data_IF_095837456213
#
_entry.id   IF_095837456213
#
_cell.length_a   1.000
_cell.length_b   1.000
_cell.length_c   1.000
_cell.angle_alpha   90.00
_cell.angle_beta   90.00
_cell.angle_gamma   90.00
#
_symmetry.space_group_name_H-M   'P 1'
#
loop_
_entity.id
_entity.type
_entity.pdbx_description
1 polymer ?
#
# COMPACT_ATOMS: atom_id res chain seq x y z
N UNK A 1 -12.12 6.39 -18.09
CA UNK A 1 -10.89 7.85 -17.88
C UNK A 1 -11.89 9.28 -18.39
N UNK A 2 -11.14 10.00 -17.73
CA UNK A 2 -11.84 11.16 -17.76
C UNK A 2 -10.81 11.70 -19.03
N UNK A 3 -11.48 13.01 -19.66
CA UNK A 3 -10.54 13.53 -21.12
C UNK A 3 -9.23 13.87 -21.24
N UNK A 4 -9.29 14.52 -19.20
CA UNK A 4 -7.79 14.94 -19.36
C UNK A 4 -6.79 13.60 -19.01
N UNK A 5 -7.34 12.57 -18.90
CA UNK A 5 -6.44 11.51 -18.52
C UNK A 5 -5.79 11.09 -19.44
N UNK A 6 -4.66 10.27 -19.46
CA UNK A 6 -3.94 9.60 -20.61
C UNK A 6 -3.35 8.02 -20.00
N UNK A 7 -3.12 7.34 -21.14
CA UNK A 7 -2.91 5.98 -20.77
C UNK A 7 -1.70 5.79 -22.23
N UNK A 8 -0.61 5.02 -21.87
CA UNK A 8 0.59 4.65 -22.50
C UNK A 8 0.14 3.36 -22.20
N UNK A 9 0.86 2.35 -23.26
CA UNK A 9 1.25 0.99 -23.45
C UNK A 9 2.45 0.68 -23.57
N UNK A 10 3.12 -0.20 -22.61
CA UNK A 10 4.44 -1.26 -22.92
C UNK A 10 4.14 -2.77 -23.15
N UNK A 11 4.45 -3.26 -24.13
CA UNK A 11 4.42 -4.73 -24.30
C UNK A 11 5.86 -5.19 -23.64
N UNK A 12 5.68 -6.36 -23.38
CA UNK A 12 6.99 -6.91 -22.89
C UNK A 12 6.77 -8.71 -23.04
N UNK A 13 7.97 -9.10 -23.45
CA UNK A 13 8.26 -10.60 -23.66
C UNK A 13 9.19 -11.25 -23.29
N UNK A 14 10.85 -11.32 -23.90
CA UNK A 14 12.12 -11.51 -24.01
C UNK A 14 12.46 -10.23 -23.39
N UNK A 15 12.25 -9.51 -24.19
CA UNK A 15 12.42 -7.58 -24.06
C UNK A 15 10.96 -6.88 -23.54
N UNK A 16 11.50 -5.51 -23.17
CA UNK A 16 10.42 -4.66 -23.38
C UNK A 16 9.88 -3.36 -24.44
N UNK A 17 8.70 -2.73 -24.78
CA UNK A 17 8.92 -1.53 -26.12
C UNK A 17 7.78 -0.60 -25.43
N UNK A 18 8.08 0.54 -25.72
CA UNK A 18 6.54 1.52 -25.69
C UNK A 18 5.81 1.03 -27.15
N UNK A 19 4.77 0.06 -26.51
CA UNK A 19 3.58 -0.07 -27.85
C UNK A 19 2.71 0.95 -28.32
N UNK A 20 1.96 1.95 -26.80
CA UNK A 20 1.28 3.56 -27.31
C UNK A 20 1.84 4.12 -26.92
N UNK A 21 2.41 5.36 -27.20
CA UNK A 21 2.56 6.70 -26.69
C UNK A 21 1.36 7.15 -25.42
N UNK A 22 1.45 8.02 -25.01
CA UNK A 22 0.36 8.88 -24.58
C UNK A 22 -1.06 9.21 -25.79
N UNK A 23 -1.85 8.48 -25.06
CA UNK A 23 -2.89 9.00 -25.66
C UNK A 23 -4.27 8.84 -25.05
N UNK A 24 -4.93 9.58 -25.21
CA UNK A 24 -6.27 9.84 -24.79
C UNK A 24 -7.74 8.97 -24.69
N UNK A 25 -8.66 9.07 -24.14
CA UNK A 25 -10.13 8.22 -24.12
C UNK A 25 -10.22 8.24 -25.52
N UNK A 26 -10.15 8.56 -26.46
CA UNK A 26 -10.32 8.84 -28.43
C UNK A 26 -9.14 7.91 -28.72
N UNK A 27 -8.11 8.17 -28.03
CA UNK A 27 -6.89 7.05 -28.83
C UNK A 27 -7.23 6.00 -29.07
N UNK A 28 -6.39 5.28 -30.28
CA UNK A 28 -6.73 3.95 -31.09
C UNK A 28 -5.68 3.63 -30.64
N UNK A 29 -5.92 2.00 -29.89
CA UNK A 29 -4.15 1.56 -29.64
C UNK A 29 -4.70 -0.11 -30.62
N UNK A 30 -3.73 0.22 -31.09
CA UNK A 30 -3.27 -1.08 -32.22
C UNK A 30 -2.98 -2.36 -31.42
N UNK A 31 -3.60 -3.60 -32.00
CA UNK A 31 -4.15 -4.61 -31.63
C UNK A 31 -2.61 -5.28 -30.73
N UNK A 32 -2.72 -6.30 -29.86
CA UNK A 32 -1.55 -6.96 -28.85
C UNK A 32 -0.95 -8.38 -29.78
N UNK A 33 0.39 -8.76 -30.40
CA UNK A 33 0.32 -9.99 -30.38
C UNK A 33 1.22 -10.79 -29.08
N UNK A 34 0.75 -11.81 -28.68
CA UNK A 34 1.50 -12.68 -27.87
C UNK A 34 2.09 -13.48 -28.65
N UNK A 35 3.40 -14.15 -27.91
CA UNK A 35 4.44 -14.63 -28.34
C UNK A 35 5.53 -13.92 -27.64
N UNK A 36 6.87 -15.02 -27.38
CA UNK A 36 8.42 -15.63 -26.28
C UNK A 36 8.12 -15.43 -25.09
N UNK A 37 9.04 -14.95 -24.67
CA UNK A 37 9.20 -15.20 -22.89
C UNK A 37 8.81 -14.50 -21.78
N UNK A 38 9.17 -14.21 -20.82
CA UNK A 38 8.61 -13.37 -19.67
C UNK A 38 10.07 -12.76 -18.91
N UNK A 39 9.93 -11.16 -18.86
CA UNK A 39 11.21 -10.89 -18.68
C UNK A 39 10.93 -9.50 -17.83
N UNK A 40 9.90 -9.81 -17.05
CA UNK A 40 9.94 -8.15 -15.67
C UNK A 40 10.68 -7.35 -15.52
N UNK A 41 12.25 -7.85 -15.46
CA UNK A 41 13.42 -6.83 -15.56
C UNK A 41 13.15 -5.88 -16.51
N UNK A 42 12.79 -6.22 -17.96
CA UNK A 42 12.68 -5.38 -19.04
C UNK A 42 11.36 -4.65 -19.22
N UNK A 43 10.44 -5.52 -18.54
CA UNK A 43 9.18 -4.02 -18.54
C UNK A 43 9.50 -2.85 -17.33
N UNK A 44 9.67 -3.34 -15.80
CA UNK A 44 10.26 -2.12 -15.07
C UNK A 44 10.98 -1.13 -15.49
N UNK A 45 11.81 -1.63 -16.40
CA UNK A 45 13.04 -0.88 -16.88
C UNK A 45 12.60 0.41 -17.99
N UNK A 46 11.70 -0.70 -18.83
CA UNK A 46 11.47 0.45 -20.06
C UNK A 46 10.09 1.39 -19.13
N UNK A 47 9.42 0.79 -18.24
CA UNK A 47 8.60 2.04 -17.53
C UNK A 47 9.41 2.75 -16.91
N UNK A 48 10.42 2.94 -16.45
CA UNK A 48 10.97 4.01 -16.05
C UNK A 48 11.62 4.83 -16.74
N UNK A 49 12.41 4.03 -17.83
CA UNK A 49 12.63 4.86 -18.50
C UNK A 49 11.90 5.87 -19.78
N UNK A 50 10.59 5.38 -19.61
CA UNK A 50 9.21 6.26 -20.35
C UNK A 50 9.07 7.16 -18.99
N UNK A 51 9.00 7.05 -17.92
CA UNK A 51 8.57 8.12 -16.97
C UNK A 51 9.52 9.05 -16.91
N UNK A 52 11.40 8.55 -16.89
CA UNK A 52 11.85 10.07 -17.28
C UNK A 52 12.13 10.10 -18.42
N UNK A 53 12.28 10.13 -19.16
CA UNK A 53 12.02 10.83 -20.83
C UNK A 53 10.34 11.44 -21.24
N UNK A 54 9.45 11.16 -20.58
CA UNK A 54 8.30 11.77 -21.10
C UNK A 54 7.84 12.86 -20.07
N UNK A 55 7.69 14.19 -19.85
CA UNK A 55 7.21 14.38 -19.31
C UNK A 55 6.32 14.60 -18.79
N UNK A 56 5.79 14.54 -17.83
CA UNK A 56 3.96 14.34 -17.59
C UNK A 56 3.38 15.23 -16.97
N UNK A 57 4.26 16.68 -16.87
CA UNK A 57 3.83 17.56 -15.99
C UNK A 57 3.75 17.41 -14.68
N UNK A 58 4.58 18.22 -14.09
CA UNK A 58 4.89 17.75 -12.44
C UNK A 58 3.76 18.03 -11.49
N UNK A 59 1.96 17.62 -12.27
CA UNK A 59 1.20 17.71 -11.48
C UNK A 59 0.40 16.73 -11.60
N UNK A 60 0.74 15.71 -12.31
CA UNK A 60 0.02 14.99 -12.57
C UNK A 60 0.45 13.30 -11.94
N UNK A 61 -1.06 12.84 -11.05
CA UNK A 61 -0.74 11.63 -10.54
C UNK A 61 -0.75 10.46 -11.84
N UNK A 62 -0.12 9.66 -11.42
CA UNK A 62 0.37 8.35 -11.75
C UNK A 62 -0.27 7.30 -11.56
N UNK A 63 -1.10 6.09 -12.61
CA UNK A 63 -0.74 4.83 -12.07
C UNK A 63 -0.30 4.04 -13.18
N UNK A 64 0.89 3.25 -12.76
CA UNK A 64 1.07 1.98 -13.64
C UNK A 64 0.13 0.54 -13.46
N UNK A 65 -0.07 -0.01 -14.35
CA UNK A 65 -1.02 -1.60 -14.49
C UNK A 65 0.00 -2.58 -14.74
N UNK A 66 0.56 -3.40 -13.93
CA UNK A 66 1.65 -4.46 -14.56
C UNK A 66 0.85 -5.89 -14.54
N UNK A 67 0.59 -6.20 -15.82
CA UNK A 67 -0.28 -7.29 -16.38
C UNK A 67 0.59 -8.93 -16.65
N UNK A 68 0.00 -9.99 -15.33
CA UNK A 68 0.90 -10.96 -15.97
C UNK A 68 0.59 -11.93 -15.52
N UNK A 69 0.88 -13.21 -16.13
CA UNK A 69 0.60 -14.55 -15.69
C UNK A 69 1.24 -15.09 -14.78
N UNK A 70 2.54 -14.46 -14.25
CA UNK A 70 3.41 -14.83 -13.42
C UNK A 70 4.41 -15.67 -13.38
N UNK A 71 4.97 -16.21 -14.11
CA UNK A 71 6.02 -16.78 -14.97
C UNK A 71 6.94 -16.09 -15.58
N UNK A 72 7.77 -15.16 -14.79
CA UNK A 72 8.81 -13.98 -15.21
C UNK A 72 10.17 -13.97 -14.45
N UNK A 73 11.13 -13.75 -14.93
CA UNK A 73 12.38 -13.40 -14.06
C UNK A 73 12.51 -12.32 -13.00
N UNK A 74 12.72 -12.21 -11.86
CA UNK A 74 12.51 -10.72 -11.04
C UNK A 74 12.81 -9.90 -11.82
N UNK A 75 12.28 -8.88 -11.16
CA UNK A 75 12.62 -7.60 -11.78
C UNK A 75 13.71 -7.21 -10.51
N UNK A 76 14.46 -6.23 -10.84
CA UNK A 76 15.26 -5.03 -9.82
C UNK A 76 13.98 -4.71 -8.47
N UNK A 77 14.37 -5.23 -7.67
CA UNK A 77 13.67 -4.22 -6.28
C UNK A 77 13.61 -2.82 -6.21
N UNK A 78 14.99 -2.52 -6.22
CA UNK A 78 15.01 -1.19 -6.43
C UNK A 78 14.47 0.06 -7.48
N UNK A 79 14.52 -0.84 -8.49
CA UNK A 79 13.50 -0.08 -9.74
C UNK A 79 12.95 -0.29 -9.66
N UNK A 80 11.94 -1.06 -9.28
CA UNK A 80 9.98 -1.04 -8.51
C UNK A 80 10.14 -0.02 -7.68
N UNK A 81 11.12 0.20 -6.57
CA UNK A 81 10.91 1.01 -5.13
C UNK A 81 11.06 2.37 -6.20
N UNK A 82 11.62 2.67 -7.37
CA UNK A 82 11.52 4.27 -7.84
C UNK A 82 10.87 4.20 -8.79
N UNK A 83 9.63 4.07 -8.58
CA UNK A 83 8.56 3.76 -9.55
C UNK A 83 7.97 5.42 -8.83
N UNK A 84 7.24 5.78 -7.33
CA UNK A 84 7.02 6.39 -6.85
C UNK A 84 7.64 7.56 -6.95
N UNK A 85 9.16 8.00 -6.80
CA UNK A 85 9.48 9.23 -7.16
C UNK A 85 9.44 9.85 -8.42
N UNK A 86 8.71 9.13 -9.33
CA UNK A 86 8.11 9.98 -10.70
C UNK A 86 6.18 10.42 -10.38
N UNK A 87 5.72 10.36 -9.21
CA UNK A 87 4.70 10.11 -8.81
C UNK A 87 3.59 9.37 -9.47
N UNK A 88 4.37 7.80 -9.35
CA UNK A 88 3.51 6.65 -10.04
C UNK A 88 3.83 6.04 -8.65
N UNK A 89 2.38 5.40 -8.65
CA UNK A 89 2.16 3.79 -7.99
C UNK A 89 1.75 3.24 -9.25
N UNK A 90 2.39 1.63 -8.94
CA UNK A 90 1.96 0.43 -9.43
C UNK A 90 1.46 -0.70 -8.96
N UNK A 91 0.38 -0.94 -9.19
CA UNK A 91 -0.48 -2.06 -9.48
C UNK A 91 -0.54 -3.47 -10.51
N UNK A 92 -0.33 -4.37 -9.53
CA UNK A 92 -0.44 -5.59 -10.67
C UNK A 92 -1.59 -6.25 -10.75
N UNK A 93 -1.29 -6.90 -11.30
CA UNK A 93 -2.88 -7.75 -11.80
C UNK A 93 -2.06 -9.33 -12.66
N UNK A 94 -2.08 -10.18 -11.31
CA UNK A 94 -2.00 -11.61 -11.64
C UNK A 94 -3.58 -12.38 -12.59
N UNK A 95 -3.39 -12.17 -13.86
CA UNK A 95 -4.08 -13.22 -14.70
C UNK A 95 -3.99 -14.76 -14.59
N UNK A 96 -5.09 -15.56 -14.81
CA UNK A 96 -5.00 -16.62 -14.69
C UNK A 96 -4.17 -17.55 -13.49
N UNK A 97 -5.18 -18.89 -13.71
CA UNK A 97 -4.36 -19.64 -12.08
C UNK A 97 -3.00 -19.73 -12.03
N UNK A 98 -2.04 -19.72 -13.04
CA UNK A 98 -0.44 -19.99 -13.15
C UNK A 98 -0.06 -18.49 -12.41
N UNK A 99 -0.50 -17.47 -12.09
CA UNK A 99 0.23 -16.18 -11.79
C UNK A 99 0.69 -16.72 -9.95
N UNK A 100 2.00 -16.06 -9.81
CA UNK A 100 2.73 -15.96 -8.87
C UNK A 100 2.20 -14.79 -7.71
N UNK A 101 0.90 -15.25 -7.46
CA UNK A 101 0.41 -13.61 -6.25
C UNK A 101 1.95 -12.98 -5.49
N UNK A 102 2.38 -13.76 -4.61
CA UNK A 102 3.24 -13.36 -3.78
C UNK A 102 4.66 -12.74 -4.79
N UNK A 103 4.66 -12.98 -5.93
CA UNK A 103 5.39 -12.06 -6.30
C UNK A 103 5.34 -10.83 -6.77
N UNK A 104 4.08 -10.72 -7.79
CA UNK A 104 3.52 -9.26 -7.88
C UNK A 104 2.46 -8.59 -6.87
N UNK A 105 2.37 -9.36 -5.80
CA UNK A 105 2.00 -8.44 -4.54
C UNK A 105 3.39 -7.47 -4.45
N UNK A 106 4.48 -8.56 -3.80
CA UNK A 106 5.94 -8.07 -3.80
C UNK A 106 6.20 -6.68 -4.74
N UNK A 107 6.22 -6.82 -5.82
CA UNK A 107 6.04 -5.88 -6.57
C UNK A 107 5.14 -4.50 -6.28
N UNK A 108 4.19 -4.91 -6.49
CA UNK A 108 3.30 -3.73 -5.99
C UNK A 108 3.22 -3.24 -4.74
N UNK A 109 3.84 -3.89 -3.80
CA UNK A 109 4.01 -3.34 -2.18
C UNK A 109 5.20 -2.45 -2.13
N UNK A 110 5.98 -2.80 -3.10
CA UNK A 110 7.83 -1.81 -3.54
C UNK A 110 6.83 -0.29 -4.11
N UNK A 111 6.36 -0.38 -4.57
CA UNK A 111 5.93 0.59 -5.70
C UNK A 111 4.44 1.37 -5.09
N UNK A 112 3.93 1.10 -3.83
CA UNK A 112 3.11 1.23 -3.07
C UNK A 112 1.90 0.73 -3.96
N UNK A 113 1.20 0.66 -4.46
CA UNK A 113 0.25 -0.28 -5.01
C UNK A 113 -0.02 -1.16 -4.84
N UNK A 114 -1.45 -2.33 -5.31
CA UNK A 114 -2.03 -3.46 -4.85
C UNK A 114 -2.36 -4.53 -5.84
N UNK A 115 -1.76 -5.69 -5.54
CA UNK A 115 -2.05 -6.90 -6.55
C UNK A 115 -3.64 -7.53 -6.19
N UNK A 116 -3.85 -7.42 -7.73
CA UNK A 116 -5.33 -7.85 -8.42
C UNK A 116 -5.83 -9.09 -8.58
N UNK A 117 -6.24 -10.35 -7.90
CA UNK A 117 -6.08 -11.33 -8.14
C UNK A 117 -7.04 -11.73 -9.66
N UNK A 118 -6.47 -11.82 -10.58
CA UNK A 118 -7.72 -12.34 -11.68
C UNK A 118 -7.90 -13.49 -12.87
N UNK A 119 -8.21 -14.32 -11.82
CA UNK A 119 -8.60 -16.01 -12.90
C UNK A 119 -9.02 -15.94 -14.14
N UNK A 120 -10.11 -14.97 -13.96
CA UNK A 120 -10.56 -14.65 -15.34
C UNK A 120 -10.42 -13.60 -16.27
N UNK A 121 -11.42 -13.33 -17.36
CA UNK A 121 -11.52 -12.37 -18.32
C UNK A 121 -12.57 -10.98 -17.30
N UNK A 122 -13.72 -11.52 -16.84
CA UNK A 122 -14.22 -10.45 -16.47
C UNK A 122 -13.36 -10.12 -14.76
N UNK A 123 -12.69 -10.73 -14.49
CA UNK A 123 -12.16 -10.60 -13.31
C UNK A 123 -10.83 -9.16 -13.67
N UNK A 124 -10.08 -9.31 -14.68
CA UNK A 124 -9.59 -8.28 -15.20
C UNK A 124 -10.20 -7.09 -15.48
N UNK A 125 -11.22 -6.91 -16.26
CA UNK A 125 -11.76 -6.14 -16.62
C UNK A 125 -12.47 -5.63 -15.48
N UNK A 126 -13.08 -5.86 -14.16
CA UNK A 126 -13.09 -5.57 -13.30
C UNK A 126 -12.14 -5.06 -12.36
N UNK A 127 -10.94 -5.46 -12.95
CA UNK A 127 -9.64 -4.63 -12.12
C UNK A 127 -9.46 -3.10 -12.57
N UNK A 128 -9.75 -3.64 -14.05
CA UNK A 128 -9.19 -2.15 -14.36
C UNK A 128 -10.16 -0.93 -14.24
N UNK A 129 -12.06 -1.62 -14.13
CA UNK A 129 -12.29 -0.26 -13.84
C UNK A 129 -12.44 0.07 -12.61
N UNK A 130 -11.87 -0.84 -11.52
CA UNK A 130 -11.82 -0.47 -9.86
C UNK A 130 -10.35 0.90 -10.35
N UNK A 131 -9.21 0.11 -10.60
CA UNK A 131 -8.34 0.83 -10.82
C UNK A 131 -8.56 2.33 -11.41
N UNK A 132 -9.23 2.54 -12.51
CA UNK A 132 -9.75 3.67 -13.64
C UNK A 132 -10.53 4.87 -12.20
N UNK A 133 -11.43 3.80 -11.46
CA UNK A 133 -12.57 4.74 -10.55
C UNK A 133 -11.17 5.17 -9.49
N UNK A 134 -10.13 4.66 -8.72
CA UNK A 134 -9.18 5.13 -8.02
C UNK A 134 -8.77 5.91 -8.97
N UNK A 135 -8.09 5.86 -9.64
CA UNK A 135 -7.42 7.59 -10.42
C UNK A 135 -7.91 8.50 -10.84
N UNK A 136 -9.29 8.16 -10.45
CA UNK A 136 -10.21 9.76 -10.66
C UNK A 136 -10.25 10.56 -8.68
N UNK A 137 -10.23 9.24 -7.79
CA UNK A 137 -10.31 9.97 -6.62
C UNK A 137 -9.11 10.64 -6.08
N UNK A 138 -7.70 10.06 -6.45
CA UNK A 138 -6.58 10.79 -6.23
C UNK A 138 -6.20 12.13 -5.62
N UNK A 139 -6.11 12.33 -4.63
CA UNK A 139 -6.25 14.19 -4.44
C UNK A 139 -4.28 14.93 -4.04
N UNK A 140 -3.84 13.61 -3.78
CA UNK A 140 -2.59 13.37 -3.91
C UNK A 140 -1.31 12.16 -4.29
N UNK A 141 -0.76 12.59 -4.73
CA UNK A 141 0.51 11.52 -5.81
C UNK A 141 1.62 11.19 -4.61
N UNK A 142 1.49 9.96 -4.20
CA UNK A 142 2.29 9.11 -3.45
C UNK A 142 3.36 9.98 -2.83
N UNK A 143 2.74 10.61 -2.07
CA UNK A 143 3.78 11.71 -1.03
C UNK A 143 4.73 10.75 -0.43
N UNK A 144 5.73 11.55 -0.32
CA UNK A 144 6.66 11.41 0.71
C UNK A 144 6.64 11.75 2.40
N UNK A 145 6.80 10.49 3.07
CA UNK A 145 6.58 11.18 4.79
C UNK A 145 8.08 11.47 5.04
N UNK A 146 8.40 12.83 5.34
CA UNK A 146 10.23 12.81 5.91
C UNK A 146 9.83 12.83 7.59
N UNK A 147 11.06 11.59 8.04
CA UNK A 147 10.60 11.35 9.16
C UNK A 147 12.36 11.44 9.61
N UNK A 148 12.30 12.51 11.29
CA UNK A 148 13.71 12.67 11.73
C UNK A 148 12.81 11.75 13.21
N UNK A 149 14.23 10.72 13.10
CA UNK A 149 13.83 10.23 14.46
C UNK A 149 15.24 10.61 15.60
N UNK A 150 15.42 10.68 16.45
CA UNK A 150 16.45 10.85 17.28
C UNK A 150 17.17 10.25 17.66
N UNK A 151 17.96 10.38 18.16
CA UNK A 151 19.35 9.49 18.97
C UNK A 151 18.65 8.43 20.00
N UNK A 152 18.78 7.32 19.65
CA UNK A 152 18.91 5.96 20.63
C UNK A 152 17.31 5.66 20.30
N UNK A 153 16.38 6.35 19.49
CA UNK A 153 15.23 5.85 18.86
C UNK A 153 15.08 4.89 17.74
N UNK A 154 14.68 4.16 17.46
CA UNK A 154 14.31 2.93 16.46
C UNK A 154 13.16 3.16 16.07
N UNK A 155 11.90 3.44 14.75
CA UNK A 155 11.42 2.87 14.64
C UNK A 155 11.05 1.79 13.60
N UNK A 156 10.38 0.82 14.06
CA UNK A 156 10.34 -0.72 13.11
C UNK A 156 8.83 -0.96 12.50
N UNK A 157 8.78 -1.82 11.51
CA UNK A 157 7.23 -2.08 10.98
C UNK A 157 6.49 -1.33 10.67
N UNK A 158 7.00 0.05 9.66
CA UNK A 158 6.42 0.97 9.35
C UNK A 158 5.56 0.30 8.03
N UNK A 159 4.18 0.10 8.52
CA UNK A 159 2.74 -0.30 7.83
C UNK A 159 1.99 0.54 7.45
N UNK A 160 1.64 0.71 6.43
CA UNK A 160 0.42 1.66 6.17
C UNK A 160 -0.91 0.36 6.03
N UNK A 161 -2.46 0.83 7.35
CA UNK A 161 -3.19 0.18 7.50
C UNK A 161 -4.39 0.84 7.17
N UNK A 162 -5.71 0.14 6.68
CA UNK A 162 -5.90 -0.83 7.02
C UNK A 162 -5.09 -2.34 6.07
N UNK A 163 -5.08 -2.06 5.28
CA UNK A 163 -4.68 -2.67 3.73
C UNK A 163 -3.12 -3.78 3.98
N UNK A 164 -2.16 -3.63 5.09
CA UNK A 164 -1.31 -4.02 5.25
C UNK A 164 0.11 -3.42 4.23
N UNK A 165 0.05 -2.50 3.66
CA UNK A 165 0.81 -1.95 3.09
C UNK A 165 2.82 -1.71 3.59
N UNK A 166 3.38 -2.40 3.30
CA UNK A 166 4.39 -2.25 4.04
C UNK A 166 5.28 -1.05 4.05
N UNK A 167 5.91 0.06 4.51
CA UNK A 167 6.69 1.39 4.04
C UNK A 167 8.09 0.76 4.11
N UNK A 168 8.29 0.37 5.05
CA UNK A 168 9.55 0.30 5.92
C UNK A 168 9.96 -0.94 7.15
N UNK A 169 10.91 -1.44 6.86
CA UNK A 169 11.31 -2.43 7.92
C UNK A 169 11.75 -1.54 9.20
N UNK A 170 12.62 -0.88 9.13
CA UNK A 170 13.51 0.00 10.37
C UNK A 170 14.02 1.39 9.76
N UNK A 171 13.78 2.66 10.95
CA UNK A 171 14.37 3.59 10.67
C UNK A 171 14.95 3.77 11.78
N UNK A 172 16.14 3.59 11.87
CA UNK A 172 17.67 4.18 13.02
C UNK A 172 17.32 5.70 12.82
N UNK A 173 18.12 6.38 13.90
CA UNK A 173 18.33 8.16 14.00
C UNK A 173 18.76 8.57 12.83
N UNK A 174 18.31 9.62 12.03
CA UNK A 174 18.57 10.56 11.56
C UNK A 174 17.34 11.09 10.62
N UNK A 175 17.70 11.43 9.59
CA UNK A 175 16.89 11.88 8.61
C UNK A 175 15.99 10.75 7.39
N UNK A 176 15.07 10.46 7.50
CA UNK A 176 14.45 9.31 6.41
C UNK A 176 13.51 9.83 5.63
N UNK A 177 12.44 9.84 4.36
CA UNK A 177 11.69 9.35 3.75
C UNK A 177 11.23 8.64 2.83
N UNK A 178 10.15 8.13 3.92
CA UNK A 178 8.95 7.23 3.28
C UNK A 178 7.99 7.71 2.57
N UNK A 179 8.21 7.04 0.91
CA UNK A 179 7.27 7.65 -0.12
C UNK A 179 6.15 6.42 0.30
N UNK A 180 4.57 7.12 0.61
CA UNK A 180 2.94 6.25 0.55
C UNK A 180 2.54 6.23 -0.26
N UNK A 181 1.35 5.20 -0.12
CA UNK A 181 0.44 4.82 -1.93
C UNK A 181 -0.10 6.79 -1.83
N UNK A 182 -0.84 6.38 -3.18
CA UNK A 182 -1.38 7.98 -3.33
C UNK A 182 -2.80 7.92 -2.18
N UNK A 183 -2.77 9.72 -1.65
CA UNK A 183 -4.02 10.00 -1.32
C UNK A 183 -5.60 10.13 -1.69
N UNK A 184 -6.35 9.43 -1.10
CA UNK A 184 -7.63 9.21 -1.79
C UNK A 184 -8.88 10.54 -1.27
N UNK A 185 -9.16 11.02 -1.90
CA UNK A 185 -10.66 12.11 -1.47
C UNK A 185 -11.50 10.96 -0.92
N UNK A 186 -11.99 11.79 0.50
CA UNK A 186 -12.61 11.34 1.55
C UNK A 186 -12.45 9.80 2.08
N UNK A 187 -11.15 9.87 1.98
CA UNK A 187 -10.24 8.85 2.72
C UNK A 187 -9.48 9.09 4.29
N UNK A 188 -9.08 8.08 4.66
CA UNK A 188 -8.04 8.30 6.09
C UNK A 188 -7.10 7.48 5.56
N UNK A 189 -6.10 7.91 5.53
CA UNK A 189 -4.57 6.95 5.74
C UNK A 189 -4.23 6.69 7.43
N UNK A 190 -3.72 5.51 7.58
CA UNK A 190 -3.47 5.33 8.91
C UNK A 190 -1.91 4.46 8.70
N UNK A 191 -1.15 4.63 9.57
CA UNK A 191 0.59 4.17 9.56
C UNK A 191 0.20 3.76 11.23
N UNK A 192 0.87 2.49 11.33
CA UNK A 192 1.37 1.41 12.47
C UNK A 192 3.18 1.48 12.31
N UNK A 193 3.56 1.61 13.70
CA UNK A 193 4.53 1.42 13.55
C UNK A 193 5.16 0.76 15.11
N UNK A 194 6.23 0.51 15.62
CA UNK A 194 6.57 -0.27 16.87
C UNK A 194 8.02 0.94 17.02
N UNK A 195 7.70 0.96 18.31
CA UNK A 195 9.03 2.52 18.81
C UNK A 195 9.71 1.70 20.11
N UNK A 196 11.34 1.59 19.53
CA UNK A 196 12.39 1.29 20.12
C UNK A 196 12.84 2.82 21.18
N UNK A 197 13.53 2.69 22.44
CA UNK A 197 14.07 3.82 22.56
C UNK A 197 14.60 3.45 23.81
N UNK A 198 15.99 3.92 23.49
CA UNK A 198 17.08 3.10 25.09
C UNK A 198 16.72 3.73 25.90
N UNK A 199 16.54 5.19 26.43
CA UNK A 199 16.28 5.49 27.61
C UNK A 199 15.19 6.60 27.50
N UNK A 200 14.11 6.71 28.36
CA UNK A 200 13.15 7.74 28.32
C UNK A 200 13.01 8.32 30.00
N UNK A 201 13.53 9.90 29.60
CA UNK A 201 13.52 10.70 31.13
C UNK A 201 12.43 10.47 31.61
N UNK A 202 12.25 11.19 33.04
CA UNK A 202 11.19 11.60 33.69
C UNK A 202 10.71 12.93 33.39
N UNK A 203 9.11 12.66 32.44
CA UNK A 203 8.61 14.40 32.00
C UNK A 203 8.64 13.43 30.20
N UNK A 204 9.04 14.98 29.51
CA UNK A 204 8.62 14.75 28.28
C UNK A 204 9.77 14.42 27.32
N UNK A 205 9.54 13.18 26.24
CA UNK A 205 10.63 13.24 25.63
C UNK A 205 10.19 13.29 24.11
N UNK A 206 10.40 13.64 23.42
CA UNK A 206 10.51 13.84 21.99
C UNK A 206 11.50 12.66 21.16
N UNK A 207 10.55 11.82 19.93
CA UNK A 207 11.44 10.60 19.67
C UNK A 207 11.20 10.44 17.92
N UNK A 208 10.50 11.19 17.27
CA UNK A 208 11.01 11.57 16.14
C UNK A 208 9.54 12.42 15.87
N UNK A 209 10.06 13.12 14.70
CA UNK A 209 8.99 14.68 13.66
C UNK A 209 9.05 14.16 12.15
N UNK A 210 7.22 14.05 12.24
CA UNK A 210 7.22 13.58 10.86
C UNK A 210 6.24 14.82 10.00
N UNK A 211 6.89 14.98 8.88
CA UNK A 211 6.76 15.85 7.82
C UNK A 211 6.09 15.32 7.04
N UNK A 212 5.20 16.17 6.06
CA UNK A 212 4.09 15.78 4.77
C UNK A 212 3.64 16.99 4.71
N UNK A 213 3.83 17.21 3.55
CA UNK A 213 3.26 18.84 2.56
C UNK A 213 3.43 19.91 3.53
N UNK A 214 4.60 20.80 4.73
CA UNK A 214 4.51 21.61 5.38
C UNK A 214 3.88 20.95 6.77
N UNK A 215 3.06 20.59 6.67
CA UNK A 215 2.18 20.02 7.90
C UNK A 215 3.49 19.11 8.69
N UNK A 216 3.45 19.50 10.29
CA UNK A 216 4.49 18.92 10.86
C UNK A 216 3.70 17.76 12.41
N UNK A 217 4.15 17.08 12.44
CA UNK A 217 3.42 16.59 14.11
C UNK A 217 5.09 15.90 14.93
N UNK A 218 5.08 15.68 15.99
CA UNK A 218 5.98 15.68 16.79
C UNK A 218 5.32 14.39 17.30
N UNK A 219 6.17 13.02 17.50
CA UNK A 219 5.84 11.85 17.99
C UNK A 219 6.65 11.68 19.89
N UNK A 220 5.69 12.19 20.85
CA UNK A 220 6.31 12.13 21.93
C UNK A 220 5.98 11.32 23.05
N UNK A 221 6.57 10.90 24.06
CA UNK A 221 6.41 10.19 24.97
C UNK A 221 6.62 10.67 26.47
N UNK A 222 5.80 10.27 27.28
CA UNK A 222 5.69 11.18 28.88
C UNK A 222 6.43 9.71 29.77
N UNK A 223 7.81 9.87 30.27
CA UNK A 223 8.19 9.44 31.15
C UNK A 223 7.68 9.53 32.53
N UNK A 224 7.23 8.75 33.43
CA UNK A 224 7.45 8.69 34.49
C UNK A 224 8.17 7.96 36.09
N UNK A 225 8.42 8.48 36.96
CA UNK A 225 8.79 6.87 37.76
C UNK A 225 7.72 7.03 38.87
N UNK A 226 6.46 7.24 38.96
CA UNK A 226 5.34 6.48 39.48
C UNK A 226 4.84 5.57 38.53
N UNK A 227 5.06 3.82 39.11
CA UNK A 227 4.18 2.87 38.76
C UNK A 227 3.12 3.09 38.89
N UNK A 228 1.85 3.51 39.64
CA UNK A 228 0.83 3.85 39.93
C UNK A 228 0.19 4.49 38.36
N UNK A 229 0.93 5.54 38.35
CA UNK A 229 0.73 6.50 36.46
C UNK A 229 1.08 5.13 35.87
N UNK A 230 1.58 4.73 35.60
CA UNK A 230 2.40 3.72 34.77
C UNK A 230 0.76 2.37 34.30
N UNK A 231 0.60 2.57 35.31
CA UNK A 231 -0.04 1.08 35.98
C UNK A 231 -2.33 1.98 35.21
N UNK A 232 -2.33 2.48 35.72
CA UNK A 232 -3.35 3.57 35.77
C UNK A 232 -3.56 4.39 34.09
N UNK A 233 -2.60 4.01 33.46
CA UNK A 233 -1.99 4.89 32.06
C UNK A 233 -3.27 4.22 30.93
N UNK A 234 -4.38 5.18 30.59
CA UNK A 234 -5.46 4.60 29.53
C UNK A 234 -4.86 3.81 28.41
N UNK A 235 -4.87 2.95 27.74
CA UNK A 235 -5.01 2.35 26.53
C UNK A 235 -5.46 2.94 25.66
N UNK A 236 -4.78 3.59 24.83
CA UNK A 236 -5.38 4.14 23.11
C UNK A 236 -6.41 2.95 22.42
N UNK A 237 -7.34 2.67 22.08
CA UNK A 237 -7.97 2.05 21.72
C UNK A 237 -8.17 1.99 20.49
N UNK A 238 -7.33 3.45 19.66
CA UNK A 238 -7.26 3.52 18.46
C UNK A 238 -6.32 3.12 17.64
N UNK A 239 -5.03 3.68 18.47
CA UNK A 239 -3.82 3.24 18.35
C UNK A 239 -3.54 1.74 18.19
N UNK A 240 -4.27 0.81 19.25
CA UNK A 240 -4.27 -0.67 19.63
C UNK A 240 -5.17 -1.22 17.98
N UNK A 241 -5.84 -0.55 17.86
CA UNK A 241 -6.82 -1.34 16.65
C UNK A 241 -6.13 -1.35 15.26
N UNK A 242 -5.25 -0.12 14.81
CA UNK A 242 -4.36 0.40 13.92
C UNK A 242 -3.25 -0.77 13.85
N UNK A 243 -2.61 -0.73 15.38
CA UNK A 243 -1.66 -1.75 15.12
C UNK A 243 -2.06 -3.34 14.92
N UNK A 244 -2.88 -3.68 15.19
CA UNK A 244 -3.31 -4.87 15.43
C UNK A 244 -4.09 -5.35 13.85
N UNK A 245 -4.53 -4.20 13.69
CA UNK A 245 -5.04 -4.38 12.32
C UNK A 245 -3.65 -4.52 11.08
N UNK A 246 -2.79 -4.44 11.37
CA UNK A 246 -1.50 -3.91 10.31
C UNK A 246 -1.11 -5.30 10.56
N UNK A 247 -1.13 -5.87 12.20
CA UNK A 247 -0.49 -7.56 12.48
C UNK A 247 -1.44 -8.16 11.41
N UNK A 248 -2.28 -8.06 11.50
CA UNK A 248 -3.19 -8.84 10.97
C UNK A 248 -3.39 -9.26 9.39
N UNK A 249 -3.00 -7.96 9.05
CA UNK A 249 -3.23 -7.81 7.20
C UNK A 249 -2.18 -8.47 6.88
N UNK A 250 -0.68 -7.78 7.84
CA UNK A 250 0.38 -8.64 7.45
C UNK A 250 0.66 -10.20 7.87
N UNK A 251 0.06 -11.21 8.83
CA UNK A 251 0.35 -12.05 8.92
C UNK A 251 -0.68 -13.21 7.92
N UNK A 252 -1.96 -12.57 7.43
CA UNK A 252 -3.18 -12.65 6.21
C UNK A 252 -1.65 -12.73 4.70
N UNK A 253 -1.02 -11.72 4.39
CA UNK A 253 -0.06 -12.18 3.57
C UNK A 253 0.91 -13.05 3.60
N UNK A 254 1.26 -13.25 4.78
CA UNK A 254 2.36 -14.42 5.28
C UNK A 254 1.70 -15.80 5.15
N UNK A 255 0.58 -15.90 5.40
CA UNK A 255 -0.09 -17.28 5.78
C UNK A 255 -0.27 -17.79 7.30
N UNK A 256 0.14 -16.97 8.18
CA UNK A 256 0.30 -17.34 9.52
C UNK A 256 -0.44 -16.99 10.19
N UNK A 257 -1.63 -18.65 9.97
CA UNK A 257 -3.51 -18.28 10.60
C UNK A 257 -2.83 -17.84 12.07
N UNK A 258 -2.19 -18.53 12.92
CA UNK A 258 -1.90 -18.13 14.05
C UNK A 258 -1.85 -16.77 14.14
N UNK A 259 -1.05 -15.87 13.61
CA UNK A 259 -0.63 -14.17 13.85
C UNK A 259 -1.84 -13.35 13.77
N UNK A 260 -2.94 -13.66 12.70
CA UNK A 260 -3.96 -13.54 12.26
C UNK A 260 -4.97 -13.86 13.23
N UNK A 261 -5.28 -14.98 13.90
CA UNK A 261 -6.41 -15.27 14.55
C UNK A 261 -5.90 -14.16 16.06
N UNK A 262 -4.70 -14.53 16.50
CA UNK A 262 -4.26 -13.47 18.10
C UNK A 262 -4.68 -11.92 17.42
N UNK A 263 -4.37 -11.35 16.53
CA UNK A 263 -4.67 -9.77 15.91
C UNK A 263 -5.80 -9.58 16.24
N UNK A 264 -7.02 -10.97 15.46
CA UNK A 264 -8.40 -10.46 15.28
C UNK A 264 -9.18 -10.62 16.12
N UNK A 265 -8.81 -11.53 17.71
CA UNK A 265 -9.01 -11.65 18.67
C UNK A 265 -8.96 -10.77 19.78
N UNK A 266 -7.74 -9.80 19.77
CA UNK A 266 -7.60 -8.74 20.22
C UNK A 266 -8.24 -7.57 19.70
N UNK A 267 -8.53 -7.23 18.67
CA UNK A 267 -9.37 -6.18 17.77
C UNK A 267 -11.07 -6.73 18.60
N UNK A 268 -11.43 -7.57 18.23
CA UNK A 268 -13.17 -7.96 18.41
C UNK A 268 -12.71 -7.79 20.11
N UNK A 269 -12.18 -7.58 20.63
CA UNK A 269 -12.04 -7.12 22.48
C UNK A 269 -12.07 -6.00 22.55
N UNK A 270 -11.79 -5.12 21.41
CA UNK A 270 -12.28 -3.22 21.54
C UNK A 270 -13.00 -2.82 21.20
N UNK A 271 -14.51 -3.86 20.66
CA UNK A 271 -15.91 -3.65 19.99
C UNK A 271 -16.24 -2.64 21.09
N UNK A 272 -16.29 -2.81 22.06
CA UNK A 272 -16.57 -1.97 23.42
C UNK A 272 -17.02 -0.54 23.08
N UNK A 273 -15.47 -0.53 23.13
CA UNK A 273 -14.56 1.25 23.29
C UNK A 273 -14.26 1.41 21.73
N UNK A 274 -14.18 0.72 20.92
CA UNK A 274 -13.73 1.15 19.26
C UNK A 274 -14.72 1.29 18.14
N UNK A 275 -15.51 2.21 17.87
CA UNK A 275 -16.20 2.14 17.01
C UNK A 275 -16.17 1.24 15.60
N UNK A 276 -15.20 1.17 15.67
CA UNK A 276 -14.64 0.77 14.08
C UNK A 276 -14.13 -0.63 13.98
N UNK A 277 -13.57 -1.47 14.98
CA UNK A 277 -13.74 -2.66 15.62
C UNK A 277 -14.46 -3.97 14.60
N UNK A 278 -15.97 -3.63 14.72
CA UNK A 278 -16.62 -4.60 14.12
C UNK A 278 -16.16 -4.98 12.51
N UNK A 279 -16.50 -3.34 12.09
CA UNK A 279 -16.28 -3.53 10.66
C UNK A 279 -14.97 -4.12 9.93
N UNK A 280 -13.77 -3.70 10.69
CA UNK A 280 -12.56 -4.27 10.56
C UNK A 280 -12.29 -5.26 10.88
N UNK A 281 -12.66 -5.65 11.83
CA UNK A 281 -12.90 -7.60 12.31
C UNK A 281 -13.63 -7.90 10.93
N UNK A 282 -14.75 -7.72 10.80
CA UNK A 282 -14.96 -8.65 9.91
C UNK A 282 -15.00 -9.09 8.62
N UNK A 283 -13.89 -7.79 7.78
CA UNK A 283 -13.51 -7.34 6.34
C UNK A 283 -12.39 -8.34 6.37
N UNK A 284 -11.05 -7.92 7.52
CA UNK A 284 -10.33 -9.12 8.12
C UNK A 284 -10.60 -10.15 8.01
N UNK A 285 -11.79 -10.73 8.62
CA UNK A 285 -11.79 -12.64 8.67
C UNK A 285 -12.66 -12.69 6.91
N UNK A 286 -13.07 -12.06 6.51
CA UNK A 286 -13.88 -12.35 5.15
C UNK A 286 -12.37 -12.29 4.41
N UNK A 287 -11.51 -11.91 4.53
CA UNK A 287 -10.22 -12.07 3.63
C UNK A 287 -9.71 -13.30 4.44
N UNK A 288 -9.75 -13.86 5.10
CA UNK A 288 -8.92 -15.01 5.42
C UNK A 288 -9.99 -16.55 4.87
N UNK A 289 -11.11 -16.24 4.52
CA UNK A 289 -12.48 -16.99 4.18
C UNK A 289 -11.92 -17.34 2.55
N UNK A 290 -11.07 -16.41 1.97
CA UNK A 290 -10.43 -16.62 0.49
C UNK A 290 -9.45 -18.06 0.31
N UNK A 291 -9.95 -18.28 -0.55
CA UNK A 291 -9.50 -19.86 -0.81
C UNK A 291 -8.02 -20.17 -1.02
N UNK A 292 -7.77 -18.81 -1.90
CA UNK A 292 -6.20 -18.64 -2.47
C UNK A 292 -5.44 -17.51 -1.56
N UNK A 293 -3.99 -17.60 -1.76
CA UNK A 293 -3.14 -16.64 -1.23
C UNK A 293 -3.50 -14.96 -1.89
N UNK A 294 -3.44 -15.21 -3.63
CA UNK A 294 -4.40 -14.06 -4.08
C UNK A 294 -5.32 -13.73 -3.93
N UNK A 295 -6.32 -14.18 -3.57
CA UNK A 295 -7.66 -13.61 -3.12
C UNK A 295 -7.68 -13.01 -1.56
N UNK A 296 -6.98 -13.54 -1.07
CA UNK A 296 -6.69 -13.02 -0.12
C UNK A 296 -5.85 -11.90 0.01
N UNK A 297 -4.52 -11.37 -0.74
CA UNK A 297 -4.01 -10.46 -0.89
C UNK A 297 -4.62 -9.45 -1.90
N UNK A 298 -5.51 -9.62 -2.68
CA UNK A 298 -6.48 -8.82 -3.39
C UNK A 298 -7.55 -8.29 -2.60
N UNK A 299 -8.45 -8.90 -1.58
CA UNK A 299 -9.38 -8.66 -0.81
C UNK A 299 -8.32 -7.61 0.37
N UNK A 300 -7.19 -7.79 1.03
CA UNK A 300 -6.79 -6.75 1.51
C UNK A 300 -6.19 -5.61 0.84
N UNK A 301 -5.71 -5.37 -0.59
CA UNK A 301 -5.83 -4.50 -1.03
C UNK A 301 -6.98 -3.36 -1.67
N UNK A 302 -7.99 -3.68 -1.59
CA UNK A 302 -9.12 -3.15 -1.37
C UNK A 302 -9.60 -2.36 -0.35
N UNK A 303 -8.68 -2.77 0.97
CA UNK A 303 -9.28 -2.16 2.53
C UNK A 303 -8.55 -0.84 2.17
N UNK A 304 -9.78 0.08 2.69
CA UNK A 304 -9.31 1.61 3.18
C UNK A 304 -10.48 2.06 4.40
N UNK A 305 -10.05 2.92 4.55
CA UNK A 305 -10.37 4.23 5.65
C UNK A 305 -11.52 5.05 5.29
N UNK A 306 -12.42 5.19 5.69
CA UNK A 306 -13.43 6.29 5.38
C UNK A 306 -13.13 7.72 6.28
N UNK A 307 -13.64 9.10 5.73
CA UNK A 307 -13.11 10.28 7.02
C UNK A 307 -13.23 9.56 8.25
N UNK A 308 -14.25 8.87 8.50
CA UNK A 308 -14.75 8.77 9.82
C UNK A 308 -13.40 7.38 10.39
N UNK A 309 -12.87 6.92 9.70
CA UNK A 309 -12.11 5.93 10.60
C UNK A 309 -12.42 4.62 9.97
N UNK A 310 -14.03 4.36 10.24
CA UNK A 310 -14.72 2.96 9.57
C UNK A 310 -13.90 2.58 8.23
N UNK A 311 -13.51 1.04 8.46
CA UNK A 311 -13.04 0.42 7.34
C UNK A 311 -14.07 -0.10 6.41
N UNK A 312 -14.06 -0.20 4.94
CA UNK A 312 -14.36 -0.06 4.17
C UNK A 312 -13.82 -1.07 2.68
N UNK A 313 -14.45 -1.72 1.98
CA UNK A 313 -13.78 -2.06 0.56
C UNK A 313 -14.09 -1.11 -0.83
N UNK A 314 -13.31 -0.46 -1.32
CA UNK A 314 -12.83 0.08 -2.22
C UNK A 314 -13.77 0.40 -3.19
N UNK A 315 -14.47 -1.06 -3.56
CA UNK A 315 -14.95 -1.43 -4.72
C UNK A 315 -16.62 -1.98 -4.67
N UNK A 316 -16.89 -1.16 -3.39
CA UNK A 316 -19.03 -1.52 -2.80
C UNK A 316 -19.34 -0.65 -3.02
N UNK A 317 -19.01 0.48 -3.18
CA UNK A 317 -19.42 1.86 -2.91
C UNK A 317 -20.05 2.25 -4.18
N UNK A 318 -19.54 1.43 -5.70
CA UNK A 318 -19.94 1.94 -6.82
C UNK A 318 -21.17 1.46 -7.91
N UNK A 319 -22.53 1.73 -7.03
CA UNK A 319 -23.46 1.96 -7.81
C UNK A 319 -23.92 3.52 -8.34
#
# INVERSE_FOLDING_TARGET
MREEDRIAIITFNSGASLHTPWTNVNGTITPFTAGGGTNFGSAINEVLSFLGSHDHGSQRAGVALFLSDGHGNKASDDNVRSIPDFGFTMHTIGVTSGANPVHLENMAELARGHYYDCPTFDDVKAAFQSIFNYGKTIVYAAPDLDVIVQDGVTLDNLVQTPQGLSLASNLESGSHSVSLSHMVKDTRMEISFDVSVDNVSAGKNSLAVFTLNGASSTLQVRGTNDETELYDSPVNTDVTMIAHSADAATAIKRGDDVGVTRAITKMEKLGKTNPNAATRTTILEDATKAVTQGAKMDKLGKMQSDASGKTTLRDEDGE
#
